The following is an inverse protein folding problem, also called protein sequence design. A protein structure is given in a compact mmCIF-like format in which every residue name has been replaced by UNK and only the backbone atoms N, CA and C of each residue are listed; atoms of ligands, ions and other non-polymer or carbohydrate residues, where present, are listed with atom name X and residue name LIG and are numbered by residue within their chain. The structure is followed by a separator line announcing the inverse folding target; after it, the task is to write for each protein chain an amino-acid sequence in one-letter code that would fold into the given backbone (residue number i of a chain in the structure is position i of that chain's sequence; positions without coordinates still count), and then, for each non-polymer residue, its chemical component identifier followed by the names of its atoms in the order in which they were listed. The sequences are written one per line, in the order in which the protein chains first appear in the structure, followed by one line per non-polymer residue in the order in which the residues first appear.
data_IF_211316848791
#
_entry.id   IF_211316848791
#
_cell.length_a   1.000
_cell.length_b   1.000
_cell.length_c   1.000
_cell.angle_alpha   90.00
_cell.angle_beta   90.00
_cell.angle_gamma   90.00
#
_symmetry.space_group_name_H-M   'P 1'
#
loop_
_entity.id
_entity.type
_entity.pdbx_description
1 polymer ?
#
# COMPACT_ATOMS: atom_id res chain seq x y z
N UNK A 1 9.74 19.44 8.12
CA UNK A 1 10.23 18.33 8.96
C UNK A 1 10.09 17.48 8.42
N UNK A 2 10.70 16.52 7.88
CA UNK A 2 10.97 15.18 7.04
C UNK A 2 10.16 14.48 7.43
N UNK A 3 9.74 14.18 5.80
CA UNK A 3 8.29 12.98 6.13
C UNK A 3 9.04 11.66 5.80
N UNK A 4 8.13 10.47 5.94
CA UNK A 4 8.52 9.16 5.97
C UNK A 4 8.53 9.10 4.05
N UNK A 5 7.64 9.90 3.51
CA UNK A 5 7.63 9.73 1.89
C UNK A 5 9.32 10.50 1.19
N UNK A 6 9.85 11.19 2.24
CA UNK A 6 11.26 12.08 2.12
C UNK A 6 12.48 10.68 2.32
N UNK A 7 11.85 9.96 3.33
CA UNK A 7 12.97 8.97 3.79
C UNK A 7 12.88 7.38 2.93
N UNK A 8 11.87 7.58 2.31
CA UNK A 8 11.42 6.48 1.35
C UNK A 8 11.96 6.80 0.02
N UNK A 9 11.93 7.93 -0.73
CA UNK A 9 12.44 8.21 -1.53
C UNK A 9 13.89 8.80 -1.77
N UNK A 10 14.55 9.04 -0.55
CA UNK A 10 15.69 9.25 -0.46
C UNK A 10 16.99 7.92 -0.07
N UNK A 11 15.88 6.81 0.36
CA UNK A 11 16.74 5.32 0.08
C UNK A 11 16.40 4.71 -1.31
N UNK A 12 15.51 5.41 -2.02
CA UNK A 12 15.27 4.66 -3.04
C UNK A 12 16.56 5.39 -4.39
N UNK A 13 16.36 6.79 -3.95
CA UNK A 13 17.50 7.05 -4.65
C UNK A 13 18.77 7.15 -4.84
N UNK A 14 19.18 6.63 -2.96
CA UNK A 14 20.58 6.48 -2.77
C UNK A 14 20.78 4.96 -2.96
N UNK A 15 20.28 3.68 -2.93
CA UNK A 15 20.29 2.72 -3.51
C UNK A 15 20.27 1.95 -4.57
N UNK A 16 19.48 3.49 -5.53
CA UNK A 16 19.24 2.48 -6.67
C UNK A 16 18.24 1.20 -6.92
N UNK A 17 17.24 1.40 -5.86
CA UNK A 17 16.05 0.76 -5.44
C UNK A 17 15.06 0.38 -6.61
N UNK A 18 14.39 -0.41 -7.09
CA UNK A 18 13.89 -0.45 -8.25
C UNK A 18 12.33 -0.74 -8.43
N UNK A 19 11.97 -1.35 -6.72
CA UNK A 19 10.38 -2.38 -6.74
C UNK A 19 10.04 -1.52 -4.85
N UNK A 20 8.84 -1.24 -5.06
CA UNK A 20 7.98 -0.86 -3.94
C UNK A 20 6.58 -1.23 -3.57
N UNK A 21 6.89 -2.22 -2.66
CA UNK A 21 5.64 -2.96 -1.53
C UNK A 21 4.78 -1.69 -0.64
N UNK A 22 3.80 -1.46 -0.76
CA UNK A 22 2.72 -0.92 0.32
C UNK A 22 1.69 -1.50 0.13
N UNK A 23 1.36 -2.05 1.61
CA UNK A 23 0.48 -2.88 2.06
C UNK A 23 -0.28 -2.25 3.68
N UNK A 24 -1.85 -2.21 3.05
CA UNK A 24 -2.73 -1.66 3.50
C UNK A 24 -2.80 0.36 2.90
N UNK A 25 -3.17 -0.17 1.83
CA UNK A 25 -3.13 0.99 1.10
C UNK A 25 -5.18 1.78 1.70
N UNK A 26 -4.47 2.74 1.62
CA UNK A 26 -6.05 3.51 2.17
C UNK A 26 -6.00 4.97 1.35
N UNK A 27 -5.63 6.45 2.37
CA UNK A 27 -5.63 7.36 1.03
C UNK A 27 -4.63 7.07 0.16
N UNK A 28 -4.32 7.17 -0.84
CA UNK A 28 -2.50 7.22 -1.38
C UNK A 28 -1.87 8.06 -1.42
N UNK A 29 -2.62 9.75 -1.46
CA UNK A 29 -1.79 11.04 -1.98
C UNK A 29 -0.73 11.29 -1.21
N UNK A 30 -1.29 11.27 0.28
CA UNK A 30 -0.09 11.59 1.42
C UNK A 30 1.02 10.51 1.18
N UNK A 31 1.36 9.56 0.64
CA UNK A 31 2.66 8.42 0.02
C UNK A 31 2.60 7.79 -0.97
N UNK A 32 2.05 7.03 -1.50
CA UNK A 32 2.19 5.81 -2.52
C UNK A 32 2.00 6.42 -3.46
N UNK A 33 1.62 7.80 -4.03
CA UNK A 33 1.56 8.58 -5.57
C UNK A 33 2.97 9.44 -5.43
N UNK A 34 3.61 10.08 -3.82
CA UNK A 34 4.86 10.61 -3.74
C UNK A 34 5.67 9.61 -4.16
N UNK A 35 5.47 8.43 -4.08
CA UNK A 35 6.97 7.32 -4.15
C UNK A 35 7.45 7.54 -5.32
N UNK A 36 8.89 7.92 -5.85
CA UNK A 36 9.22 7.69 -7.02
C UNK A 36 10.35 6.30 -6.89
N UNK A 37 9.39 5.31 -7.31
CA UNK A 37 10.07 4.32 -7.90
C UNK A 37 9.59 3.82 -9.29
N UNK A 38 10.30 2.74 -10.07
CA UNK A 38 9.89 2.19 -11.35
C UNK A 38 8.72 1.36 -11.12
N UNK A 39 8.98 0.36 -10.04
CA UNK A 39 7.60 -0.64 -10.23
C UNK A 39 7.15 -0.21 -8.47
N UNK A 40 6.04 0.02 -8.57
CA UNK A 40 5.15 0.32 -7.37
C UNK A 40 3.86 -0.19 -7.57
N UNK A 41 3.38 -1.26 -6.32
CA UNK A 41 2.57 -2.22 -6.11
C UNK A 41 1.99 -2.32 -4.57
N UNK A 42 0.62 -2.29 -4.65
CA UNK A 42 -0.03 -2.01 -3.50
C UNK A 42 -0.89 -3.34 -2.84
N UNK A 43 -0.84 -3.44 -1.79
CA UNK A 43 -1.88 -5.11 -1.30
C UNK A 43 -3.35 -4.22 0.06
N UNK A 44 -4.72 -4.63 -0.12
CA UNK A 44 -5.34 -4.31 0.43
C UNK A 44 -6.46 -5.41 0.25
N UNK A 45 -6.89 -5.45 1.45
CA UNK A 45 -8.78 -6.66 1.73
C UNK A 45 -9.95 -5.87 1.15
N UNK A 46 -9.29 -4.28 0.52
CA UNK A 46 -10.70 -3.67 0.41
C UNK A 46 -11.59 -4.28 -0.27
N UNK A 47 -12.64 -4.10 -0.09
CA UNK A 47 -13.81 -4.98 -0.50
C UNK A 47 -15.26 -3.45 -0.21
N UNK A 48 -15.76 -2.90 -1.20
CA UNK A 48 -16.99 -2.14 -1.36
C UNK A 48 -18.15 -3.06 -0.56
N UNK A 49 -18.13 -4.49 -0.48
CA UNK A 49 -19.00 -5.17 0.30
C UNK A 49 -18.49 -6.06 1.21
N UNK A 50 -17.57 -5.59 1.79
CA UNK A 50 -17.33 -6.06 3.16
C UNK A 50 -17.62 -5.01 4.23
N UNK A 51 -17.92 -5.40 5.85
CA UNK A 51 -18.12 -4.69 6.75
C UNK A 51 -16.74 -4.52 7.47
N UNK A 52 -15.52 -4.77 6.79
CA UNK A 52 -14.20 -4.68 7.44
C UNK A 52 -13.44 -3.25 6.81
N UNK A 53 -13.81 -2.72 6.12
CA UNK A 53 -13.65 -1.59 5.04
C UNK A 53 -14.40 -0.53 4.81
N UNK A 54 -14.77 -0.23 5.61
CA UNK A 54 -15.93 0.99 5.74
C UNK A 54 -15.35 2.30 5.48
N UNK A 55 -14.17 2.32 5.39
CA UNK A 55 -13.83 3.40 5.57
C UNK A 55 -13.72 4.36 3.93
N UNK A 56 -13.57 3.83 2.99
CA UNK A 56 -13.94 4.37 2.03
C UNK A 56 -15.10 4.74 1.21
N UNK A 57 -15.90 5.99 0.93
CA UNK A 57 -16.83 6.45 0.47
C UNK A 57 -16.79 5.77 -0.70
N UNK A 58 -17.97 5.77 -1.67
CA UNK A 58 -18.31 5.24 -3.23
C UNK A 58 -16.91 6.68 -3.80
N UNK A 59 -16.39 7.69 -3.76
CA UNK A 59 -16.41 8.64 -4.26
C UNK A 59 -14.52 8.09 -4.09
N UNK A 60 -14.10 7.56 -2.80
CA UNK A 60 -12.92 7.06 -2.44
C UNK A 60 -12.22 6.10 -3.48
N UNK A 61 -13.58 5.12 -3.35
CA UNK A 61 -13.19 3.90 -4.11
C UNK A 61 -13.15 4.67 -5.71
N UNK A 62 -13.75 4.99 -6.22
CA UNK A 62 -13.97 5.54 -7.91
C UNK A 62 -11.85 6.22 -7.88
N UNK A 63 -12.07 6.75 -6.98
CA UNK A 63 -10.33 7.54 -6.40
C UNK A 63 -8.97 6.83 -6.43
N UNK A 64 -8.96 5.89 -5.54
CA UNK A 64 -8.28 5.02 -4.75
C UNK A 64 -7.76 3.76 -5.86
N UNK A 65 -9.00 2.93 -6.14
CA UNK A 65 -8.63 1.69 -7.12
C UNK A 65 -7.81 1.66 -8.09
N UNK A 66 -7.60 3.11 -8.73
CA UNK A 66 -6.32 2.66 -9.87
C UNK A 66 -4.88 2.48 -9.27
N UNK A 67 -5.01 2.95 -8.02
CA UNK A 67 -3.68 2.91 -7.14
C UNK A 67 -4.06 1.38 -6.47
N UNK A 68 -5.03 0.42 -6.23
CA UNK A 68 -4.95 -0.79 -5.71
C UNK A 68 -4.11 -1.75 -6.49
N UNK A 69 -3.47 -2.41 -6.38
CA UNK A 69 -2.54 -3.61 -7.22
C UNK A 69 -3.46 -4.69 -6.82
N UNK A 70 -3.15 -5.10 -5.95
CA UNK A 70 -3.61 -6.49 -5.53
C UNK A 70 -4.79 -6.30 -4.13
N UNK A 71 -6.33 -6.73 -4.67
CA UNK A 71 -7.13 -7.01 -3.59
C UNK A 71 -7.38 -8.20 -3.21
N UNK A 72 -6.55 -8.59 -1.79
CA UNK A 72 -6.61 -9.38 -1.08
C UNK A 72 -5.75 -9.21 0.17
N UNK A 73 -5.58 -9.88 1.30
CA UNK A 73 -5.02 -9.76 2.10
C UNK A 73 -3.37 -9.73 2.28
N UNK A 74 -2.61 -9.36 3.30
CA UNK A 74 -0.68 -9.37 2.54
C UNK A 74 -0.52 -10.66 2.82
N UNK A 75 -1.58 -11.92 3.91
CA UNK A 75 -1.16 -13.13 4.00
C UNK A 75 -1.30 -13.88 2.61
N UNK A 76 -2.24 -13.78 1.43
CA UNK A 76 -2.97 -13.95 0.34
C UNK A 76 -1.84 -13.77 -0.18
N UNK A 77 -1.54 -12.46 -0.80
CA UNK A 77 -0.87 -11.76 -1.44
C UNK A 77 0.73 -12.66 -1.24
N UNK A 78 1.25 -12.95 -0.12
CA UNK A 78 2.22 -13.60 0.43
C UNK A 78 2.49 -14.94 -0.19
N UNK A 79 0.89 -15.36 -0.05
CA UNK A 79 0.92 -17.00 -0.33
C UNK A 79 1.07 -17.03 -2.24
N UNK A 80 0.27 -16.51 -2.40
CA UNK A 80 -0.16 -16.14 -4.16
C UNK A 80 1.50 -16.08 -4.60
N UNK A 81 2.15 -15.28 -4.51
CA UNK A 81 3.51 -14.69 -4.90
C UNK A 81 4.72 -15.04 -3.87
N UNK A 82 4.98 -16.17 -3.46
CA UNK A 82 5.93 -16.62 -2.55
C UNK A 82 7.84 -15.93 -3.13
N UNK A 83 7.85 -15.73 -4.31
CA UNK A 83 9.25 -15.36 -5.03
C UNK A 83 8.96 -14.06 -5.10
N UNK A 84 7.88 -13.29 -5.53
CA UNK A 84 7.81 -11.67 -5.56
C UNK A 84 8.67 -11.12 -4.84
N UNK A 85 9.47 -10.58 -4.82
CA UNK A 85 10.67 -9.36 -3.84
C UNK A 85 10.66 -8.04 -4.33
N UNK A 86 10.73 -7.52 -2.85
CA UNK A 86 10.52 -6.17 -3.30
C UNK A 86 11.56 -5.59 -2.42
N UNK A 87 12.55 -4.31 -3.02
CA UNK A 87 13.76 -3.75 -2.42
C UNK A 87 13.10 -2.86 -1.04
N UNK A 88 11.74 -2.41 -1.29
CA UNK A 88 11.15 -1.86 -0.04
C UNK A 88 9.80 -2.26 -0.22
N UNK A 89 9.04 -2.82 0.89
CA UNK A 89 7.71 -3.22 1.79
C UNK A 89 7.42 -2.33 3.14
N UNK A 90 6.48 -1.67 2.57
CA UNK A 90 5.78 -1.07 3.56
C UNK A 90 4.71 -1.37 4.16
N UNK A 91 4.35 -1.93 5.61
CA UNK A 91 3.44 -1.95 5.90
C UNK A 91 2.94 -0.98 6.58
N UNK A 92 1.41 -0.15 6.42
CA UNK A 92 0.82 0.20 7.14
C UNK A 92 0.42 -0.68 8.50
N UNK A 93 0.30 -0.45 9.27
CA UNK A 93 -0.53 -1.26 10.42
C UNK A 93 -1.71 -0.42 10.29
N UNK A 94 -3.33 -1.15 10.22
CA UNK A 94 -3.93 -0.73 10.34
C UNK A 94 -3.98 -0.41 11.69
N UNK A 95 -4.62 0.59 12.05
CA UNK A 95 -4.78 0.89 13.39
C UNK A 95 -6.07 0.64 13.56
N UNK A 96 -6.75 -0.71 13.98
CA UNK A 96 -7.44 -1.20 14.01
C UNK A 96 -7.62 -1.11 15.64
N UNK A 97 -9.16 -0.53 15.99
CA UNK A 97 -9.76 -0.85 17.25
C UNK A 97 -9.70 -2.66 16.96
N UNK A 98 -9.11 -3.38 18.22
CA UNK A 98 -9.11 -4.77 18.39
C UNK A 98 -10.93 -4.71 18.44
N UNK A 99 -11.07 -5.25 17.29
CA UNK A 99 -12.94 -5.96 17.53
C UNK A 99 -12.52 -7.30 18.37
N UNK A 100 -13.80 -7.57 19.18
CA UNK A 100 -13.88 -8.20 20.43
C UNK A 100 -13.69 -9.63 20.19
#
# INVERSE_FOLDING_TARGET
MITRTDIINYLIWKQGYRSYLEIGLDDPEPNFTKIRCELKESVDPYDPSSNFCAAWTQEDLNRFLPYLTYRMTSDDFFAAYPDKKYDIVLPRSASRPRYP
#
